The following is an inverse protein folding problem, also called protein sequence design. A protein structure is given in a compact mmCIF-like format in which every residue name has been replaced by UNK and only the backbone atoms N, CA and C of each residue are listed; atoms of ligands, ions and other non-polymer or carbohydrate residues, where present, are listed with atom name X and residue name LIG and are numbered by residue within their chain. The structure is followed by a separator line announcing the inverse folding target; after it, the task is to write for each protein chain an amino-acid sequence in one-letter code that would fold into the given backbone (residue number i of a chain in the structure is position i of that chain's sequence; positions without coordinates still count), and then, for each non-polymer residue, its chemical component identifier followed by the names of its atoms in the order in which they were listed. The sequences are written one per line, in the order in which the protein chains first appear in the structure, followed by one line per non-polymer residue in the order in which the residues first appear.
data_IF_309605399118
#
_entry.id   IF_309605399118
#
_cell.length_a   1.000
_cell.length_b   1.000
_cell.length_c   1.000
_cell.angle_alpha   90.00
_cell.angle_beta   90.00
_cell.angle_gamma   90.00
#
_symmetry.space_group_name_H-M   'P 1'
#
loop_
_entity.id
_entity.type
_entity.pdbx_description
1 polymer ?
#
# COMPACT_ATOMS: atom_id res chain seq x y z
N UNK A 1 -9.01 -4.80 -10.65
CA UNK A 1 -7.96 -4.44 -10.65
C UNK A 1 -7.57 -5.16 -8.91
N UNK A 2 -6.43 -5.72 -8.84
CA UNK A 2 -5.69 -5.90 -7.19
C UNK A 2 -5.84 -4.57 -6.52
N UNK A 3 -5.30 -4.52 -5.14
CA UNK A 3 -5.08 -3.72 -5.14
C UNK A 3 -3.14 -3.00 -4.63
N UNK A 4 -2.19 -4.23 -5.34
CA UNK A 4 -1.22 -4.19 -5.73
C UNK A 4 -1.01 -3.08 -6.83
N UNK A 5 -1.61 -3.78 -7.96
CA UNK A 5 -2.05 -2.50 -9.45
C UNK A 5 -1.89 -1.31 -8.61
N UNK A 6 -3.10 -0.99 -7.45
CA UNK A 6 -3.52 0.02 -8.02
C UNK A 6 -2.43 0.74 -6.82
N UNK A 7 -1.80 0.23 -6.12
CA UNK A 7 -0.58 0.69 -5.99
C UNK A 7 0.96 1.35 -7.12
N UNK A 8 0.64 0.16 -7.55
CA UNK A 8 1.53 0.93 -8.88
C UNK A 8 1.18 2.05 -10.11
N UNK A 9 -0.29 1.88 -9.86
CA UNK A 9 -1.12 3.07 -10.55
C UNK A 9 -0.44 4.36 -9.64
N UNK A 10 -0.49 4.79 -8.14
CA UNK A 10 -0.04 5.45 -7.62
C UNK A 10 1.78 5.89 -7.49
N UNK A 11 2.47 4.85 -7.76
CA UNK A 11 3.72 4.77 -7.99
C UNK A 11 3.75 5.94 -9.56
N UNK A 12 3.07 5.21 -10.64
CA UNK A 12 3.28 5.88 -12.02
C UNK A 12 2.91 7.57 -11.70
N UNK A 13 2.12 8.18 -10.83
CA UNK A 13 1.63 9.68 -10.88
C UNK A 13 2.36 9.78 -9.40
N UNK A 14 3.38 9.59 -8.98
CA UNK A 14 4.12 10.20 -7.68
C UNK A 14 5.54 9.92 -8.46
N UNK A 15 6.10 9.49 -9.38
CA UNK A 15 7.19 9.57 -9.90
C UNK A 15 8.62 8.99 -8.89
N UNK A 16 8.11 8.66 -7.92
CA UNK A 16 9.09 8.16 -7.46
C UNK A 16 9.08 6.73 -6.91
N UNK A 17 10.65 6.47 -6.77
CA UNK A 17 11.43 4.86 -5.80
C UNK A 17 10.74 4.55 -4.85
N UNK A 18 10.46 5.37 -4.26
CA UNK A 18 9.99 4.85 -1.99
C UNK A 18 8.77 6.01 -1.70
N UNK A 19 8.01 5.91 -1.59
CA UNK A 19 6.69 7.16 -0.96
C UNK A 19 5.88 7.01 0.06
N UNK A 20 5.37 7.50 0.90
CA UNK A 20 4.01 6.68 1.80
C UNK A 20 3.25 7.17 1.25
N UNK A 21 1.96 6.60 1.41
CA UNK A 21 0.35 6.94 1.01
C UNK A 21 -0.57 6.43 2.21
N UNK A 22 -1.48 6.69 2.33
CA UNK A 22 -2.86 6.20 3.10
C UNK A 22 -4.18 5.67 2.33
N UNK A 23 -4.29 4.23 2.74
CA UNK A 23 -5.39 3.74 1.91
C UNK A 23 -6.52 4.33 1.20
N UNK A 24 -6.80 5.56 1.18
CA UNK A 24 -7.98 6.15 0.66
C UNK A 24 -7.35 6.93 -0.62
N UNK A 25 -5.90 6.86 -0.43
CA UNK A 25 -4.83 7.76 -1.48
C UNK A 25 -5.01 6.34 -3.06
N UNK A 26 -5.51 4.94 -2.83
CA UNK A 26 -5.79 4.03 -3.72
C UNK A 26 -6.61 4.35 -4.27
N UNK A 27 -7.79 4.87 -4.24
CA UNK A 27 -8.94 5.28 -5.06
C UNK A 27 -9.25 6.74 -5.58
N UNK A 28 -9.89 7.19 -6.35
CA UNK A 28 -10.59 8.08 -6.54
C UNK A 28 -11.37 8.86 -5.58
N UNK A 29 -11.29 10.13 -5.65
CA UNK A 29 -12.34 10.92 -4.78
C UNK A 29 -13.87 10.38 -4.98
N UNK A 30 -14.43 9.96 -6.12
CA UNK A 30 -15.36 9.69 -6.06
C UNK A 30 -15.71 7.95 -5.92
N UNK A 31 -14.85 7.32 -6.20
CA UNK A 31 -14.98 6.06 -5.72
C UNK A 31 -14.67 6.22 -4.08
N UNK A 32 -13.71 6.67 -3.35
CA UNK A 32 -13.80 6.94 -1.96
C UNK A 32 -15.31 7.59 -1.40
N UNK A 33 -15.82 8.43 -1.85
CA UNK A 33 -17.04 8.97 -1.44
C UNK A 33 -18.04 8.27 -1.46
N UNK A 34 -18.29 7.08 -2.50
CA UNK A 34 -19.36 6.09 -2.63
C UNK A 34 -19.53 5.13 -1.96
N UNK A 35 -17.96 5.06 -1.46
CA UNK A 35 -17.95 3.34 -0.10
C UNK A 35 -18.66 3.92 0.99
N UNK A 36 -19.32 3.37 1.77
CA UNK A 36 -19.43 3.02 3.19
C UNK A 36 -18.78 3.11 4.29
N UNK A 37 -18.54 3.42 4.93
CA UNK A 37 -17.56 3.19 6.00
C UNK A 37 -17.35 1.90 6.37
N UNK A 38 -18.18 0.85 6.45
CA UNK A 38 -18.09 -0.64 6.62
C UNK A 38 -17.12 -1.10 5.72
N UNK A 39 -18.01 -0.82 4.46
CA UNK A 39 -17.16 -0.80 3.08
C UNK A 39 -15.73 -0.71 3.03
N UNK A 40 -15.27 0.80 3.50
CA UNK A 40 -13.60 1.22 3.69
C UNK A 40 -13.28 -0.21 4.41
N UNK A 41 -13.85 -0.09 6.28
CA UNK A 41 -13.26 -1.06 6.65
C UNK A 41 -12.98 -2.40 6.43
N UNK A 42 -13.69 -2.71 5.63
CA UNK A 42 -13.68 -4.20 5.18
C UNK A 42 -12.40 -4.28 4.16
N UNK A 43 -12.32 -3.08 3.16
CA UNK A 43 -11.35 -2.95 1.74
C UNK A 43 -10.32 -3.06 2.89
N UNK A 44 -9.79 -2.41 3.50
CA UNK A 44 -9.09 -2.08 4.23
C UNK A 44 -8.09 -3.29 4.88
N UNK A 45 -9.08 -3.66 5.89
CA UNK A 45 -8.75 -5.01 6.23
C UNK A 45 -8.32 -5.96 5.72
N UNK A 46 -8.74 -5.92 4.27
CA UNK A 46 -8.56 -6.64 2.79
C UNK A 46 -6.78 -6.83 2.70
N UNK A 47 -7.07 -5.40 2.21
CA UNK A 47 -5.37 -4.38 1.60
C UNK A 47 -4.45 -5.30 3.11
N UNK A 48 -4.82 -4.83 4.19
CA UNK A 48 -4.11 -5.43 4.89
C UNK A 48 -2.94 -7.21 5.06
N UNK A 49 -3.68 -7.27 4.70
CA UNK A 49 -4.01 -9.26 4.95
C UNK A 49 -3.32 -9.24 3.34
N UNK A 50 -3.31 -8.57 1.92
CA UNK A 50 -2.46 -8.50 0.91
C UNK A 50 -1.38 -8.38 0.80
N UNK A 51 -0.93 -6.80 2.00
CA UNK A 51 0.19 -6.11 1.90
C UNK A 51 1.27 -7.29 3.13
N UNK A 52 0.42 -7.77 3.53
CA UNK A 52 1.59 -9.22 3.86
C UNK A 52 2.32 -9.73 2.92
N UNK A 53 1.66 -10.21 1.77
CA UNK A 53 2.28 -11.05 1.08
C UNK A 53 3.27 -10.30 -0.24
N UNK A 54 2.92 -8.63 0.29
CA UNK A 54 3.91 -7.89 -0.69
C UNK A 54 5.38 -7.45 -0.35
N UNK A 55 6.04 -7.72 -1.25
CA UNK A 55 7.38 -7.31 -1.05
C UNK A 55 8.10 -5.99 -0.92
N UNK A 56 7.13 -5.17 -1.50
CA UNK A 56 7.15 -3.93 -2.26
C UNK A 56 6.91 -3.05 -1.34
N UNK A 57 5.56 -3.28 -0.64
CA UNK A 57 4.67 -2.84 0.39
C UNK A 57 4.67 -3.11 1.60
N UNK A 58 4.74 -1.97 2.71
CA UNK A 58 4.83 -2.46 4.06
C UNK A 58 4.06 -1.62 5.19
N UNK A 59 3.48 -1.84 6.01
CA UNK A 59 3.10 -0.55 7.04
C UNK A 59 4.30 -0.57 7.99
N UNK A 60 4.70 0.91 8.24
CA UNK A 60 6.12 1.25 9.03
C UNK A 60 5.01 1.07 10.70
N UNK A 61 6.38 0.77 11.57
CA UNK A 61 6.11 0.49 12.62
C UNK A 61 4.91 1.21 13.14
N UNK A 62 4.98 2.63 13.42
CA UNK A 62 4.30 3.82 13.66
C UNK A 62 2.81 3.68 13.10
N UNK A 63 2.57 2.92 12.09
CA UNK A 63 1.49 2.91 11.33
C UNK A 63 0.59 1.21 12.09
N UNK A 64 1.47 0.50 12.28
CA UNK A 64 1.12 -0.44 13.09
C UNK A 64 0.34 -0.76 13.86
N UNK A 65 1.17 0.51 15.05
CA UNK A 65 0.68 0.59 16.52
C UNK A 65 -0.93 1.53 16.23
N UNK A 66 -1.25 2.29 15.28
CA UNK A 66 -1.90 2.98 14.99
C UNK A 66 -3.11 2.09 14.43
N UNK A 67 -2.93 0.79 13.83
CA UNK A 67 -4.06 0.25 13.24
C UNK A 67 -4.21 -0.78 14.51
N UNK A 68 -3.75 -0.83 15.32
CA UNK A 68 -3.87 -1.66 16.55
C UNK A 68 -4.77 -1.12 17.22
N UNK A 69 -5.08 0.33 17.70
CA UNK A 69 -5.77 1.17 18.09
C UNK A 69 -6.96 1.17 17.42
N UNK A 70 -7.02 0.93 15.90
CA UNK A 70 -7.82 1.34 15.42
C UNK A 70 -8.33 3.06 14.78
N UNK A 71 -7.20 3.50 14.81
CA UNK A 71 -7.17 4.59 14.57
C UNK A 71 -7.27 4.64 12.90
N UNK A 72 -7.98 5.61 12.50
CA UNK A 72 -7.90 6.67 10.96
C UNK A 72 -6.78 7.43 10.95
N UNK A 73 -6.17 6.99 9.52
CA UNK A 73 -5.01 7.32 9.05
C UNK A 73 -3.73 6.56 9.26
N UNK A 74 -4.11 5.44 9.20
CA UNK A 74 -2.99 4.19 9.19
C UNK A 74 -1.82 5.00 7.49
N UNK A 75 -0.81 4.74 7.80
CA UNK A 75 0.25 5.12 6.68
C UNK A 75 0.87 3.47 6.20
N UNK A 76 0.97 3.77 5.19
CA UNK A 76 1.88 2.54 4.40
C UNK A 76 3.00 3.28 3.11
N UNK A 77 3.93 2.43 3.56
CA UNK A 77 5.18 2.92 2.56
C UNK A 77 5.05 1.58 1.47
N UNK A 78 5.51 2.02 0.53
CA UNK A 78 5.99 1.58 -1.13
C UNK A 78 7.41 1.87 -0.90
N UNK A 79 8.09 0.56 -1.40
CA UNK A 79 9.65 0.88 -1.87
C UNK A 79 9.55 -0.26 -2.88
N UNK A 80 9.72 0.32 -3.75
CA UNK A 80 10.61 -0.89 -5.28
C UNK A 80 11.82 -1.27 -5.59
N UNK A 81 12.58 -0.72 -4.62
CA UNK A 81 14.39 -0.40 -4.65
C UNK A 81 14.50 -2.36 -4.21
N UNK A 82 13.39 -2.23 -2.86
CA UNK A 82 13.59 -4.11 -2.65
C UNK A 82 13.18 -5.08 -3.74
N UNK A 83 12.87 -4.94 -4.72
CA UNK A 83 12.23 -5.55 -6.02
C UNK A 83 13.69 -6.29 -6.65
N UNK A 84 14.75 -4.80 -6.76
CA UNK A 84 15.65 -5.06 -7.20
C UNK A 84 16.81 -5.63 -6.22
N UNK A 85 17.07 -5.78 -5.03
CA UNK A 85 17.66 -6.84 -4.43
C UNK A 85 17.86 -8.43 -4.71
N UNK A 86 16.57 -9.04 -5.12
CA UNK A 86 16.41 -10.04 -5.25
C UNK A 86 16.58 -10.46 -7.28
N UNK A 87 16.68 -9.20 -7.48
CA UNK A 87 16.69 -9.59 -9.01
C UNK A 87 17.98 -9.32 -9.32
N UNK A 88 19.15 -8.92 -8.77
CA UNK A 88 20.57 -8.53 -9.16
C UNK A 88 21.20 -9.98 -9.20
N UNK A 89 21.08 -10.68 -8.28
CA UNK A 89 21.95 -12.29 -7.69
C UNK A 89 21.34 -13.29 -8.99
N UNK A 90 20.54 -12.92 -9.95
CA UNK A 90 20.46 -13.89 -10.93
C UNK A 90 20.80 -13.15 -12.67
N UNK A 91 21.49 -12.22 -13.02
CA UNK A 91 21.89 -11.90 -13.80
C UNK A 91 23.33 -11.44 -13.67
N UNK A 92 24.19 -12.63 -13.47
CA UNK A 92 25.53 -12.86 -14.42
C UNK A 92 26.53 -12.38 -13.60
N UNK A 93 27.10 -13.86 -13.11
CA UNK A 93 28.51 -14.09 -13.19
C UNK A 93 28.54 -15.52 -14.13
#
# INVERSE_FOLDING_TARGET
MTYHERVLALRAESKRTAFDFRFEDLFSKEEWLSMSLAERQKAEKAFRHEVKNMDDVRMPFSSVHDAQVKLYNVVYSYNGIKRNFKQVENEGF
#
